data_IF_270943797354
#
_entry.id   IF_270943797354
#
_cell.length_a   1.000
_cell.length_b   1.000
_cell.length_c   1.000
_cell.angle_alpha   90.00
_cell.angle_beta   90.00
_cell.angle_gamma   90.00
#
_symmetry.space_group_name_H-M   'P 1'
#
loop_
_entity.id
_entity.type
_entity.pdbx_description
1 polymer ?
#
# COMPACT_ATOMS: atom_id res chain seq x y z
N UNK A 1 -12.95 1.68 -19.17
CA UNK A 1 -12.00 0.85 -18.43
C UNK A 1 -12.64 1.89 -17.11
N UNK A 2 -12.40 0.63 -16.37
CA UNK A 2 -13.04 1.53 -14.73
C UNK A 2 -11.85 1.34 -13.79
N UNK A 3 -11.60 2.04 -13.67
CA UNK A 3 -9.98 2.61 -12.46
C UNK A 3 -10.07 1.27 -11.06
N UNK A 4 -9.12 0.82 -10.60
CA UNK A 4 -9.48 0.13 -9.50
C UNK A 4 -8.72 0.02 -8.45
N UNK A 5 -9.28 0.21 -7.48
CA UNK A 5 -8.60 0.48 -5.89
C UNK A 5 -8.07 -0.72 -5.17
N UNK A 6 -7.45 -0.44 -4.05
CA UNK A 6 -6.98 -1.10 -3.12
C UNK A 6 -6.78 -0.47 -2.03
N UNK A 7 -7.59 -0.92 -1.16
CA UNK A 7 -7.81 -0.09 0.49
C UNK A 7 -6.94 -1.33 1.77
N UNK A 8 -5.80 -0.87 2.04
CA UNK A 8 -4.59 -1.76 3.16
C UNK A 8 -5.58 -1.32 4.61
N UNK A 9 -5.75 -1.41 4.77
CA UNK A 9 -5.85 -0.74 6.60
C UNK A 9 -4.31 -1.86 7.72
N UNK A 10 -3.77 -1.68 8.28
CA UNK A 10 -2.61 -2.41 8.57
C UNK A 10 -2.65 -1.70 9.85
N UNK A 11 -2.75 -2.82 10.87
CA UNK A 11 -2.80 -2.64 12.48
C UNK A 11 -1.41 -2.84 13.17
N UNK A 12 -0.52 -2.27 13.75
CA UNK A 12 0.73 -2.24 14.29
C UNK A 12 0.46 -2.80 16.25
N UNK A 13 1.42 -3.87 16.72
CA UNK A 13 1.23 -3.74 18.31
C UNK A 13 1.67 -2.46 19.17
N UNK A 14 2.79 -1.85 18.44
CA UNK A 14 3.14 -0.72 18.78
C UNK A 14 3.87 0.41 17.87
N UNK A 15 3.94 1.41 18.58
CA UNK A 15 4.65 2.39 17.82
C UNK A 15 6.41 1.94 17.06
N UNK A 16 7.10 1.15 18.03
CA UNK A 16 8.49 1.07 17.31
C UNK A 16 8.81 0.04 16.30
N UNK A 17 7.42 -1.22 16.11
CA UNK A 17 7.12 -1.72 15.40
C UNK A 17 6.37 -0.82 14.04
N UNK A 18 5.77 -0.38 14.15
CA UNK A 18 5.22 1.10 12.94
C UNK A 18 6.46 1.82 12.27
N UNK A 19 7.65 2.23 13.50
CA UNK A 19 8.22 2.84 12.83
C UNK A 19 9.75 1.78 11.86
N UNK A 20 9.50 0.70 12.44
CA UNK A 20 10.12 -0.39 11.54
C UNK A 20 9.97 -0.46 10.66
N UNK A 21 8.28 -0.75 10.69
CA UNK A 21 7.74 -1.28 9.23
C UNK A 21 8.12 0.44 8.40
N UNK A 22 7.59 1.30 8.37
CA UNK A 22 7.17 2.62 7.68
C UNK A 22 9.18 2.32 6.88
N UNK A 23 10.04 2.28 8.13
CA UNK A 23 11.48 2.49 7.29
C UNK A 23 11.93 1.88 6.38
N UNK A 24 11.30 0.21 6.41
CA UNK A 24 11.44 -0.59 5.89
C UNK A 24 10.67 -0.64 4.09
N UNK A 25 9.46 0.05 4.70
CA UNK A 25 9.15 0.36 2.85
C UNK A 25 9.59 1.63 2.31
N UNK A 26 10.10 2.37 3.27
CA UNK A 26 10.67 3.69 2.99
C UNK A 26 11.83 3.11 2.10
N UNK A 27 12.63 2.11 2.31
CA UNK A 27 13.90 1.85 1.85
C UNK A 27 13.90 1.11 1.15
N UNK A 28 12.69 0.57 0.56
CA UNK A 28 12.18 -0.51 -0.33
C UNK A 28 11.94 -0.18 -1.79
N UNK A 29 10.76 0.80 -1.61
CA UNK A 29 9.89 1.37 -2.63
C UNK A 29 9.93 3.14 -2.32
N UNK A 30 9.77 3.69 -1.32
CA UNK A 30 9.69 5.39 -1.96
C UNK A 30 10.92 5.56 -1.77
N UNK A 31 12.30 5.05 -1.99
CA UNK A 31 13.36 6.13 -2.04
C UNK A 31 13.97 5.26 -3.25
N UNK A 32 12.88 4.05 -3.99
CA UNK A 32 13.85 3.19 -5.18
C UNK A 32 12.67 4.34 -6.41
N UNK A 33 13.74 5.01 -6.94
CA UNK A 33 13.11 5.72 -8.47
C UNK A 33 12.74 4.30 -9.42
N UNK A 34 13.56 3.43 -9.60
CA UNK A 34 13.35 2.42 -10.20
C UNK A 34 11.86 1.63 -10.37
N UNK A 35 11.97 1.63 -8.84
CA UNK A 35 10.50 0.42 -8.56
C UNK A 35 9.03 2.04 -8.66
N UNK A 36 9.24 2.96 -8.55
CA UNK A 36 8.22 4.26 -8.43
C UNK A 36 7.76 4.64 -10.03
N UNK A 37 9.00 4.29 -10.81
CA UNK A 37 8.73 4.48 -12.33
C UNK A 37 8.16 3.19 -12.91
N UNK A 38 8.47 1.91 -12.25
CA UNK A 38 8.10 0.82 -12.45
C UNK A 38 6.45 0.50 -12.37
N UNK A 39 6.35 1.14 -10.64
CA UNK A 39 4.71 1.05 -10.91
C UNK A 39 3.96 2.26 -11.73
N UNK A 40 4.35 3.03 -12.08
CA UNK A 40 3.62 4.17 -12.72
C UNK A 40 3.78 3.46 -13.89
N UNK A 41 4.53 2.88 -14.96
CA UNK A 41 4.18 2.42 -15.97
C UNK A 41 3.35 1.57 -16.26
N UNK A 42 3.11 0.60 -14.88
CA UNK A 42 2.52 -0.17 -15.07
C UNK A 42 0.73 -0.21 -14.69
N UNK A 43 0.30 1.15 -14.60
CA UNK A 43 -0.55 1.63 -14.57
C UNK A 43 -1.05 2.14 -12.64
N UNK A 44 -0.44 2.38 -12.25
CA UNK A 44 -0.26 2.85 -10.85
C UNK A 44 -1.07 4.53 -10.75
N UNK A 45 -2.03 4.93 -10.08
CA UNK A 45 -1.86 6.37 -11.18
C UNK A 45 -2.17 7.17 -9.28
N UNK A 46 -2.37 6.66 -8.25
CA UNK A 46 -2.18 6.90 -6.74
C UNK A 46 -1.48 6.09 -5.94
N UNK A 47 -0.84 6.00 -5.01
CA UNK A 47 -0.52 5.49 -3.87
C UNK A 47 -0.11 6.59 -2.60
N UNK A 48 -1.33 6.33 -1.42
CA UNK A 48 -1.28 6.79 -0.27
C UNK A 48 -1.09 6.49 0.94
N UNK A 49 -0.90 6.65 1.78
CA UNK A 49 -0.40 6.26 3.54
C UNK A 49 -0.72 7.51 4.43
N UNK A 50 -1.98 6.63 5.15
CA UNK A 50 -1.97 7.78 6.05
C UNK A 50 -1.97 7.29 7.75
N UNK A 51 -1.75 7.57 8.52
CA UNK A 51 -1.53 6.96 10.19
C UNK A 51 -2.80 7.94 10.70
N UNK A 52 -3.21 7.15 11.62
CA UNK A 52 -4.39 7.69 12.33
C UNK A 52 -4.03 8.37 13.20
N UNK A 53 -4.72 9.23 14.11
CA UNK A 53 -4.78 9.66 14.96
C UNK A 53 -4.56 8.72 16.50
N UNK A 54 -4.95 7.83 16.38
CA UNK A 54 -5.62 7.36 17.43
C UNK A 54 -3.65 6.82 17.92
N UNK A 55 -3.86 6.85 19.16
CA UNK A 55 -2.44 6.71 19.84
C UNK A 55 -2.06 5.25 19.86
N UNK A 56 -2.92 4.90 20.31
CA UNK A 56 -3.08 2.95 19.90
C UNK A 56 -4.34 1.97 19.98
N UNK A 57 -4.32 1.20 18.99
CA UNK A 57 -3.18 0.43 18.38
C UNK A 57 -2.98 1.21 17.38
N UNK A 58 -1.62 1.24 16.59
CA UNK A 58 -1.14 2.19 15.53
C UNK A 58 -1.76 1.75 14.09
N UNK A 59 -2.51 2.48 13.11
CA UNK A 59 -3.18 2.02 11.96
C UNK A 59 -2.74 2.79 11.32
N UNK A 60 -2.36 2.43 10.17
CA UNK A 60 -2.43 3.13 8.50
C UNK A 60 -3.08 2.65 7.60
N UNK A 61 -3.73 3.20 6.65
CA UNK A 61 -4.63 3.24 6.03
C UNK A 61 -3.72 3.78 4.58
N UNK A 62 -3.62 2.43 3.76
CA UNK A 62 -2.57 2.89 2.50
C UNK A 62 -4.02 2.70 1.35
N UNK A 63 -4.15 3.51 0.40
CA UNK A 63 -4.57 3.15 -0.95
C UNK A 63 -3.89 3.33 -2.27
N UNK A 64 -4.09 2.29 -2.70
CA UNK A 64 -3.32 2.82 -3.65
C UNK A 64 -4.47 2.36 -5.01
N UNK A 65 -4.63 3.09 -6.30
CA UNK A 65 -5.43 3.17 -7.52
C UNK A 65 -4.48 2.97 -8.70
N UNK A 66 -4.94 2.27 -9.22
CA UNK A 66 -4.68 1.79 -10.68
C UNK A 66 -5.53 2.26 -11.90
N UNK A 67 -5.27 1.94 -13.15
CA UNK A 67 -6.13 2.25 -14.23
C UNK A 67 -7.37 1.65 -14.48
N UNK A 68 -6.82 0.44 -14.34
CA UNK A 68 -7.81 -1.18 -14.05
C UNK A 68 -7.19 -2.23 -13.42
N UNK A 69 -7.82 -3.15 -13.23
CA UNK A 69 -7.38 -4.05 -12.44
C UNK A 69 -6.33 -4.94 -13.12
N UNK A 70 -6.44 -5.40 -14.54
CA UNK A 70 -5.11 -5.80 -14.90
C UNK A 70 -3.50 -5.06 -14.61
N UNK A 71 -3.85 -3.56 -14.56
CA UNK A 71 -2.63 -3.04 -13.29
C UNK A 71 -2.33 -3.13 -12.70
N UNK A 72 -3.23 -3.43 -11.86
CA UNK A 72 -3.11 -3.84 -10.11
C UNK A 72 -2.42 -5.04 -10.26
N UNK A 73 -2.85 -6.35 -11.14
CA UNK A 73 -2.34 -7.61 -10.74
C UNK A 73 -0.92 -7.31 -11.04
N UNK A 74 -0.58 -6.71 -12.77
CA UNK A 74 1.03 -6.09 -12.52
C UNK A 74 1.92 -5.75 -11.26
N UNK A 75 1.54 -4.65 -10.75
CA UNK A 75 2.22 -4.41 -9.68
C UNK A 75 1.74 -5.45 -8.49
N UNK A 76 0.79 -5.93 -8.19
CA UNK A 76 0.74 -6.79 -7.26
C UNK A 76 2.10 -7.65 -6.91
N UNK A 77 2.61 -8.29 -8.27
CA UNK A 77 3.77 -8.92 -8.46
C UNK A 77 5.05 -8.77 -7.30
N UNK A 78 5.48 -7.28 -7.88
CA UNK A 78 6.46 -6.56 -6.91
C UNK A 78 6.39 -6.69 -5.70
N UNK A 79 4.91 -6.43 -5.41
CA UNK A 79 4.82 -5.71 -3.62
C UNK A 79 4.72 -7.71 -2.77
N UNK A 80 4.17 -8.52 -3.50
CA UNK A 80 4.35 -9.97 -3.24
C UNK A 80 5.90 -10.48 -2.93
N UNK A 81 6.63 -9.94 -3.44
CA UNK A 81 7.99 -10.28 -3.82
C UNK A 81 8.88 -9.67 -2.21
N UNK A 82 8.60 -8.47 -1.87
CA UNK A 82 8.55 -7.49 -0.45
C UNK A 82 7.78 -8.03 0.84
N UNK A 83 6.90 -8.35 0.67
CA UNK A 83 6.15 -8.66 1.63
C UNK A 83 6.20 -9.21 2.90
N UNK A 84 7.71 -11.06 2.90
CA UNK A 84 8.13 -11.20 3.77
C UNK A 84 9.08 -10.41 4.37
N UNK A 85 9.18 -9.70 3.76
CA UNK A 85 10.35 -8.86 4.74
C UNK A 85 9.72 -8.27 6.22
N UNK A 86 8.36 -7.57 6.02
CA UNK A 86 7.98 -6.90 7.38
C UNK A 86 6.33 -7.42 6.94
N UNK A 87 5.95 -8.52 6.49
CA UNK A 87 4.89 -9.50 7.25
C UNK A 87 4.74 -9.43 9.23
N UNK A 88 6.06 -9.82 9.73
CA UNK A 88 6.14 -10.09 11.04
C UNK A 88 6.29 -8.43 11.93
N UNK A 89 6.14 -7.48 11.69
CA UNK A 89 5.78 -6.03 12.25
C UNK A 89 4.41 -5.74 12.47
N UNK A 90 3.37 -6.64 11.21
CA UNK A 90 2.42 -6.53 11.15
C UNK A 90 1.49 -7.26 12.25
N UNK A 91 0.37 -6.84 13.25
CA UNK A 91 -0.18 -7.26 14.33
C UNK A 91 -1.30 -8.09 13.06
N UNK A 92 -1.98 -7.21 12.41
CA UNK A 92 -3.03 -7.21 11.76
C UNK A 92 -3.69 -6.41 9.99
N UNK A 93 -3.67 -6.79 9.09
CA UNK A 93 -4.16 -6.46 8.29
C UNK A 93 -5.47 -6.46 7.24
N UNK A 94 -6.30 -5.60 6.95
CA UNK A 94 -7.55 -5.93 6.20
C UNK A 94 -7.33 -5.33 4.97
N UNK A 95 -7.87 -6.35 3.81
CA UNK A 95 -7.45 -5.67 2.02
C UNK A 95 -8.94 -5.53 1.82
N UNK A 96 -9.42 -4.68 0.95
CA UNK A 96 -10.84 -4.52 0.37
C UNK A 96 -9.99 -4.15 -1.22
N UNK A 97 -10.79 -4.39 -1.84
CA UNK A 97 -10.30 -4.10 -3.14
C UNK A 97 -11.39 -4.43 -4.14
N UNK A 98 -11.63 -3.27 -5.01
CA UNK A 98 -12.98 -3.49 -6.31
C UNK A 98 -12.75 -2.54 -7.25
N UNK A 99 -13.61 -2.47 -7.89
CA UNK A 99 -13.57 -1.24 -9.43
C UNK A 99 -14.09 0.11 -9.10
N UNK A 100 -13.73 1.14 -9.47
CA UNK A 100 -14.22 2.51 -9.35
C UNK A 100 -15.59 2.43 -9.57
N UNK A 101 -16.48 2.77 -8.48
CA UNK A 101 -18.11 2.72 -9.66
C UNK A 101 -18.31 4.19 -9.81
N UNK A 102 -17.67 5.02 -8.89
CA UNK A 102 -17.64 6.58 -8.38
C UNK A 102 -16.88 7.60 -8.19
N UNK A 103 -16.22 8.62 -8.56
CA UNK A 103 -15.35 9.48 -8.79
C UNK A 103 -15.76 10.50 -8.96
N UNK A 104 -15.79 11.68 -7.68
CA UNK A 104 -15.75 13.06 -7.92
C UNK A 104 -14.66 14.20 -7.53
N UNK A 105 -14.17 15.01 -8.13
CA UNK A 105 -12.93 15.75 -7.95
C UNK A 105 -13.29 16.77 -6.87
#
# INVERSE_FOLDING_TARGET
MKKFSSIITVTFPSEPSYKEWFKTIENFFLKDEKITLYLKQNGMTKWTMSKTDDVEPVKVVIIMQYINKKSFEQCQSLFLKYMPNVQNLIYKSNITRGEVIFEQI
#
